data_IF_185051380009
#
_entry.id   IF_185051380009
#
_cell.length_a   1.000
_cell.length_b   1.000
_cell.length_c   1.000
_cell.angle_alpha   90.00
_cell.angle_beta   90.00
_cell.angle_gamma   90.00
#
_symmetry.space_group_name_H-M   'P 1'
#
loop_
_entity.id
_entity.type
_entity.pdbx_description
1 polymer ?
#
# COMPACT_ATOMS: atom_id res chain seq x y z
N UNK A 1 -12.45 4.07 -15.45
CA UNK A 1 -12.09 2.55 -14.85
C UNK A 1 -10.77 2.13 -15.13
N UNK A 2 -10.15 1.35 -13.98
CA UNK A 2 -8.74 0.96 -14.23
C UNK A 2 -9.08 -0.20 -14.88
N UNK A 3 -8.33 -0.60 -15.72
CA UNK A 3 -7.97 -1.53 -16.71
C UNK A 3 -7.11 -2.03 -16.97
N UNK A 4 -6.34 -3.43 -16.31
CA UNK A 4 -4.96 -3.87 -15.75
C UNK A 4 -4.31 -4.57 -17.11
N UNK A 5 -3.26 -3.95 -17.45
CA UNK A 5 -2.57 -5.18 -18.19
C UNK A 5 -2.23 -6.58 -17.82
N UNK A 6 -1.91 -7.85 -18.49
CA UNK A 6 -1.91 -8.66 -18.13
C UNK A 6 -0.75 -9.15 -16.93
N UNK A 7 -0.04 -8.17 -17.17
CA UNK A 7 1.62 -8.51 -15.97
C UNK A 7 1.03 -7.52 -14.90
N UNK A 8 -0.12 -6.99 -15.07
CA UNK A 8 -0.81 -5.82 -13.76
C UNK A 8 -1.71 -6.66 -13.25
N UNK A 9 -2.18 -7.70 -14.01
CA UNK A 9 -3.35 -8.54 -13.30
C UNK A 9 -2.63 -9.68 -12.47
N UNK A 10 -1.82 -10.21 -12.88
CA UNK A 10 -0.91 -10.92 -12.06
C UNK A 10 -0.55 -10.72 -10.17
N UNK A 11 0.21 -9.25 -10.86
CA UNK A 11 0.35 -8.53 -9.13
C UNK A 11 -0.98 -7.98 -8.82
N UNK A 12 -2.65 -7.94 -9.39
CA UNK A 12 -3.55 -8.06 -8.43
C UNK A 12 -4.33 -9.42 -8.14
N UNK A 13 -3.65 -10.34 -8.64
CA UNK A 13 -4.30 -12.14 -8.19
C UNK A 13 -3.04 -12.02 -6.98
N UNK A 14 -2.05 -11.51 -6.32
CA UNK A 14 -1.87 -11.50 -4.94
C UNK A 14 -2.58 -12.33 -3.66
N UNK A 15 -2.05 -13.16 -3.15
CA UNK A 15 -2.94 -14.17 -1.90
C UNK A 15 -2.12 -14.37 -0.78
N UNK A 16 -0.85 -13.50 -0.92
CA UNK A 16 0.15 -14.06 -0.10
C UNK A 16 1.95 -14.26 -0.55
N UNK A 17 2.75 -14.69 0.60
CA UNK A 17 4.07 -15.28 0.49
C UNK A 17 4.47 -13.82 -0.20
N UNK A 18 5.82 -13.85 -0.88
CA UNK A 18 6.84 -12.98 -1.74
C UNK A 18 6.43 -13.02 -2.56
N UNK A 19 6.63 -11.75 -3.46
CA UNK A 19 6.39 -11.49 -4.90
C UNK A 19 7.62 -10.16 -5.41
N UNK A 20 8.07 -10.78 -6.28
CA UNK A 20 8.93 -9.75 -6.83
C UNK A 20 8.15 -9.32 -7.84
N UNK A 21 8.57 -7.89 -8.25
CA UNK A 21 8.00 -7.29 -9.71
C UNK A 21 9.37 -6.33 -10.73
N UNK A 22 9.09 -6.27 -11.78
CA UNK A 22 10.52 -5.74 -12.26
C UNK A 22 10.43 -4.32 -12.45
N UNK A 23 11.36 -3.48 -11.87
CA UNK A 23 11.26 -2.17 -11.77
C UNK A 23 11.80 -1.56 -12.94
N UNK A 24 10.49 -1.23 -13.96
CA UNK A 24 10.70 -0.84 -15.74
C UNK A 24 10.19 0.40 -14.53
N UNK A 25 10.56 1.35 -15.50
CA UNK A 25 10.44 3.49 -15.66
C UNK A 25 9.09 3.33 -16.21
N UNK A 26 8.25 3.94 -15.71
CA UNK A 26 6.92 4.29 -16.59
C UNK A 26 5.94 3.14 -16.50
N UNK A 27 6.14 2.30 -15.88
CA UNK A 27 5.42 0.86 -16.18
C UNK A 27 4.12 0.87 -14.91
N UNK A 28 3.54 2.03 -14.13
CA UNK A 28 2.65 2.12 -13.85
C UNK A 28 2.64 1.26 -12.58
N UNK A 29 3.47 0.83 -11.80
CA UNK A 29 4.27 0.44 -10.51
C UNK A 29 2.98 0.81 -9.29
N UNK A 30 3.01 2.44 -9.58
CA UNK A 30 2.40 2.81 -8.54
C UNK A 30 1.06 2.99 -8.49
N UNK A 31 0.33 2.89 -9.08
CA UNK A 31 -1.27 3.04 -9.68
C UNK A 31 -1.18 1.02 -9.26
N UNK A 32 -0.65 -0.06 -9.99
CA UNK A 32 -1.19 -0.97 -9.45
C UNK A 32 -0.59 -1.80 -8.50
N UNK A 33 0.07 -0.89 -7.84
CA UNK A 33 0.17 -1.53 -6.44
C UNK A 33 -0.80 -0.82 -5.03
N UNK A 34 -1.04 0.23 -5.50
CA UNK A 34 -2.17 1.25 -5.00
C UNK A 34 -3.61 0.48 -4.93
N UNK A 35 -3.93 -0.33 -6.40
CA UNK A 35 -4.99 -0.91 -6.78
C UNK A 35 -4.93 -1.94 -5.63
N UNK A 36 -3.62 -2.83 -5.49
CA UNK A 36 -3.54 -3.93 -4.97
C UNK A 36 -3.55 -3.86 -3.37
N UNK A 37 -3.32 -3.01 -2.92
CA UNK A 37 -3.48 -2.16 -1.45
C UNK A 37 -4.58 -1.86 -1.11
N UNK A 38 -5.50 -1.39 -1.86
CA UNK A 38 -6.70 -1.20 -1.77
C UNK A 38 -7.55 -2.50 -1.61
N UNK A 39 -7.25 -3.29 -3.01
CA UNK A 39 -8.13 -4.47 -2.74
C UNK A 39 -8.06 -5.67 -1.29
N UNK A 40 -6.53 -5.57 -1.32
CA UNK A 40 -6.36 -6.20 0.20
C UNK A 40 -6.95 -5.80 1.13
N UNK A 41 -7.32 -4.32 1.31
CA UNK A 41 -8.20 -3.92 2.65
C UNK A 41 -9.65 -4.20 2.49
N UNK A 42 -10.35 -3.86 1.16
CA UNK A 42 -11.74 -4.23 0.62
C UNK A 42 -11.71 -5.67 1.12
N UNK A 43 -10.95 -6.62 0.63
CA UNK A 43 -10.79 -7.99 0.87
C UNK A 43 -11.89 -8.33 3.01
N UNK A 44 -11.34 -7.30 3.94
CA UNK A 44 -11.53 -7.66 4.76
C UNK A 44 -10.53 -8.71 5.31
N UNK A 45 -9.90 -9.20 5.10
CA UNK A 45 -9.33 -10.25 5.60
C UNK A 45 -8.03 -10.04 6.74
N UNK A 46 -8.35 -8.97 6.77
CA UNK A 46 -7.24 -8.03 7.86
C UNK A 46 -7.81 -8.24 9.32
N UNK A 47 -7.30 -8.82 10.15
CA UNK A 47 -7.60 -8.91 11.90
C UNK A 47 -7.53 -6.89 12.25
N UNK A 48 -8.12 -6.98 13.49
CA UNK A 48 -8.05 -5.64 13.91
C UNK A 48 -6.60 -4.98 14.73
N UNK A 49 -5.75 -5.49 14.43
CA UNK A 49 -4.18 -5.49 15.11
C UNK A 49 -3.70 -5.05 13.42
N UNK A 50 -3.72 -5.77 12.22
CA UNK A 50 -3.12 -5.71 10.96
C UNK A 50 -3.22 -4.75 9.77
N UNK A 51 -2.39 -4.24 9.32
CA UNK A 51 -2.74 -3.22 8.75
C UNK A 51 -1.67 -3.58 7.38
N UNK A 52 -2.14 -2.72 6.34
CA UNK A 52 -1.21 -2.96 4.89
C UNK A 52 0.00 -1.80 4.97
N UNK A 53 1.08 -2.11 5.18
CA UNK A 53 2.20 -1.37 5.13
C UNK A 53 2.78 -0.76 4.07
N UNK A 54 2.69 0.44 3.39
CA UNK A 54 3.45 0.11 2.50
C UNK A 54 4.77 1.57 2.49
N UNK A 55 5.78 0.81 2.30
CA UNK A 55 7.62 1.92 2.24
C UNK A 55 8.09 2.31 0.99
N UNK A 56 8.56 3.49 1.13
CA UNK A 56 8.82 4.02 0.20
C UNK A 56 10.69 4.89 0.64
N UNK A 57 10.95 5.41 -0.69
CA UNK A 57 12.24 6.00 -0.36
C UNK A 57 12.23 7.44 0.08
N UNK A 58 11.17 8.24 -0.42
CA UNK A 58 11.02 9.99 -0.72
C UNK A 58 9.41 10.15 -0.04
N UNK A 59 8.77 11.38 0.53
CA UNK A 59 7.82 12.00 0.95
C UNK A 59 6.97 12.23 0.15
N UNK A 60 7.84 12.36 -1.09
CA UNK A 60 6.60 12.53 -2.27
C UNK A 60 6.09 11.47 -2.91
N UNK A 61 6.31 10.16 -3.04
CA UNK A 61 5.87 8.89 -3.18
C UNK A 61 4.95 9.05 -2.02
N UNK A 62 5.59 9.00 -0.81
CA UNK A 62 4.13 8.68 0.22
C UNK A 62 2.92 9.60 -0.03
N UNK A 63 2.84 10.84 -0.01
CA UNK A 63 1.74 11.81 -0.62
C UNK A 63 1.14 10.67 -2.16
N UNK A 64 1.72 10.46 -2.88
CA UNK A 64 1.41 10.15 -4.40
C UNK A 64 0.66 8.60 -4.17
N UNK A 65 1.41 8.01 -2.91
CA UNK A 65 0.53 6.29 -2.83
C UNK A 65 -1.06 6.41 -1.96
N UNK A 66 -1.19 7.19 -0.62
CA UNK A 66 -1.75 7.91 0.00
C UNK A 66 -3.46 8.43 -1.10
N UNK A 67 -3.10 9.44 -1.44
CA UNK A 67 -3.99 10.22 -2.62
C UNK A 67 -4.66 8.87 -3.31
N UNK A 68 -3.64 7.73 -3.92
CA UNK A 68 -4.06 6.68 -4.94
C UNK A 68 -4.78 5.61 -4.27
N UNK A 69 -4.75 5.38 -3.26
CA UNK A 69 -5.02 4.27 -2.36
C UNK A 69 -6.51 4.73 -2.06
N UNK A 70 -6.18 6.00 -1.63
CA UNK A 70 -8.08 6.81 -1.33
C UNK A 70 -8.75 6.72 -2.37
N UNK A 71 -8.30 6.99 -3.58
CA UNK A 71 -9.33 7.17 -4.69
C UNK A 71 -9.48 5.97 -5.07
N UNK A 72 -8.80 4.74 -4.86
CA UNK A 72 -9.17 3.26 -5.14
C UNK A 72 -10.15 2.37 -4.33
N UNK A 73 -10.45 3.38 -3.30
CA UNK A 73 -11.55 3.02 -1.71
C UNK A 73 -12.66 3.63 -2.32
N UNK A 74 -12.78 4.66 -3.53
CA UNK A 74 -13.80 5.48 -2.92
C UNK A 74 -14.02 6.48 -2.75
N UNK A 75 -13.18 7.11 -1.75
CA UNK A 75 -13.43 8.78 -1.49
C UNK A 75 -14.05 8.41 -0.33
N UNK A 76 -14.87 8.37 0.52
CA UNK A 76 -16.14 8.21 1.64
C UNK A 76 -15.51 7.66 2.76
N UNK A 77 -14.99 8.49 3.52
CA UNK A 77 -15.50 8.11 5.24
C UNK A 77 -15.14 7.37 6.36
N UNK A 78 -15.15 6.35 5.82
CA UNK A 78 -15.31 5.23 6.69
C UNK A 78 -14.88 4.27 6.36
N UNK A 79 -13.40 4.57 6.08
CA UNK A 79 -11.81 3.39 6.16
C UNK A 79 -11.46 3.77 7.43
N UNK A 80 -11.65 3.17 8.41
CA UNK A 80 -10.55 3.30 9.52
C UNK A 80 -9.30 3.21 9.17
N UNK A 81 -8.59 4.21 9.67
CA UNK A 81 -7.53 5.12 9.29
C UNK A 81 -6.69 3.85 10.17
N UNK A 82 -6.78 3.01 10.36
CA UNK A 82 -6.02 1.53 10.94
C UNK A 82 -5.70 0.40 10.23
N UNK A 83 -6.22 0.70 9.06
CA UNK A 83 -6.08 -0.63 7.80
C UNK A 83 -5.09 -0.54 7.06
N UNK A 84 -4.45 0.88 6.70
CA UNK A 84 -3.28 1.09 6.03
C UNK A 84 -2.28 2.25 5.98
N UNK A 85 -0.95 2.21 6.17
CA UNK A 85 -0.31 3.13 6.67
C UNK A 85 1.06 2.90 4.98
N UNK A 86 1.01 4.77 4.73
CA UNK A 86 2.40 4.75 4.38
C UNK A 86 3.02 5.30 4.59
N UNK A 87 4.76 4.61 4.54
CA UNK A 87 5.80 5.75 5.57
C UNK A 87 7.13 5.61 4.35
N UNK A 88 8.15 6.75 4.45
CA UNK A 88 9.60 6.30 4.01
C UNK A 88 10.37 5.48 5.18
N UNK A 89 10.94 4.79 4.78
CA UNK A 89 12.21 4.52 4.88
C UNK A 89 12.69 4.61 7.05
N UNK A 90 12.98 6.02 6.84
CA UNK A 90 13.11 6.90 7.83
C UNK A 90 12.35 7.18 8.69
N UNK A 91 10.60 7.48 8.38
CA UNK A 91 10.04 6.93 8.80
C UNK A 91 9.41 6.18 9.71
N UNK A 92 9.34 4.72 9.04
CA UNK A 92 8.98 3.74 9.55
C UNK A 92 10.14 3.35 10.99
N UNK A 93 11.16 3.66 10.54
CA UNK A 93 12.24 3.53 11.68
C UNK A 93 12.00 4.16 12.90
N UNK A 94 11.84 5.36 12.75
CA UNK A 94 10.92 6.09 13.69
C UNK A 94 10.18 5.46 14.29
N UNK A 95 9.18 5.44 13.77
CA UNK A 95 7.64 4.76 14.49
C UNK A 95 8.30 3.65 15.61
N UNK A 96 9.18 2.83 14.79
CA UNK A 96 9.21 1.71 15.21
C UNK A 96 10.02 1.76 17.17
N UNK A 97 10.87 2.47 16.93
CA UNK A 97 11.99 3.21 18.20
C UNK A 97 10.57 3.71 19.12
N UNK A 98 9.63 4.81 18.42
CA UNK A 98 8.54 5.43 19.19
C UNK A 98 7.60 4.46 20.12
N UNK A 99 7.43 2.64 19.72
CA UNK A 99 6.71 2.41 19.67
C UNK A 99 7.29 1.32 20.61
N UNK A 100 8.61 1.23 20.71
CA UNK A 100 9.36 0.90 21.49
C UNK A 100 10.78 1.50 21.93
N UNK A 101 10.18 2.38 23.03
CA UNK A 101 10.97 2.85 23.67
C UNK A 101 12.14 2.43 24.33
N UNK A 102 12.25 0.97 24.81
CA UNK A 102 13.29 0.53 25.46
C UNK A 102 13.86 -0.50 24.92
N UNK A 103 14.55 -0.36 23.37
CA UNK A 103 15.00 -1.10 22.25
C UNK A 103 15.96 -0.11 22.20
#
# INVERSE_FOLDING_TARGET
MFEPRPAQRQILEYTGGRMGIAAVPGSGKTHTLSALAAQIIRNGTLDEDQEVLVVTLVNSAVENFNQRVELFLGGTENLPGFQYRVRTLHGLANDIIRDRPSI
#
